data_IF_329316191071
#
_entry.id   IF_329316191071
#
_cell.length_a   1.000
_cell.length_b   1.000
_cell.length_c   1.000
_cell.angle_alpha   90.00
_cell.angle_beta   90.00
_cell.angle_gamma   90.00
#
_symmetry.space_group_name_H-M   'P 1'
#
loop_
_entity.id
_entity.type
_entity.pdbx_description
1 polymer ?
#
# COMPACT_ATOMS: atom_id res chain seq x y z
N UNK A 1 -32.88 76.04 21.77
CA UNK A 1 -31.78 76.21 21.79
C UNK A 1 -31.46 74.58 23.28
N UNK A 2 -31.54 73.50 23.02
CA UNK A 2 -30.34 72.78 21.81
C UNK A 2 -31.37 71.17 22.19
N UNK A 3 -31.02 70.47 20.80
CA UNK A 3 -31.19 69.10 21.27
C UNK A 3 -31.35 68.69 22.08
N UNK A 4 -32.33 67.61 22.24
CA UNK A 4 -31.85 65.83 22.41
C UNK A 4 -33.08 65.04 21.20
N UNK A 5 -32.32 64.12 20.65
CA UNK A 5 -32.31 62.96 20.17
C UNK A 5 -33.50 61.76 20.53
N UNK A 6 -34.27 61.47 20.26
CA UNK A 6 -34.45 59.90 20.28
C UNK A 6 -35.71 59.11 18.99
N UNK A 7 -34.86 58.90 18.08
CA UNK A 7 -35.30 58.05 17.11
C UNK A 7 -36.86 57.37 16.84
N UNK A 8 -37.57 57.37 15.83
CA UNK A 8 -38.03 56.80 15.20
C UNK A 8 -37.94 55.36 14.87
N UNK A 9 -39.04 54.19 15.86
CA UNK A 9 -39.45 52.84 15.64
C UNK A 9 -39.88 52.97 14.41
N UNK A 10 -39.48 52.67 13.11
CA UNK A 10 -39.99 52.41 11.89
C UNK A 10 -39.57 50.91 12.08
N UNK A 11 -40.38 49.72 12.06
CA UNK A 11 -40.05 48.63 12.14
C UNK A 11 -40.13 48.22 10.79
N UNK A 12 -38.90 48.21 10.09
CA UNK A 12 -38.28 47.30 8.88
C UNK A 12 -38.84 45.84 9.03
N UNK A 13 -40.00 45.58 8.11
CA UNK A 13 -40.29 44.51 8.17
C UNK A 13 -39.37 43.87 6.64
N UNK A 14 -38.25 43.13 7.00
CA UNK A 14 -37.63 42.41 6.47
C UNK A 14 -38.47 41.19 5.26
N UNK A 15 -38.44 41.86 4.24
CA UNK A 15 -38.68 41.11 2.71
C UNK A 15 -38.08 39.74 2.96
N UNK A 16 -38.90 38.35 2.96
CA UNK A 16 -38.23 37.45 3.45
C UNK A 16 -37.88 37.06 1.55
N UNK A 17 -38.68 36.90 0.93
CA UNK A 17 -38.67 36.89 -0.78
C UNK A 17 -37.07 37.83 -1.73
N UNK A 18 -36.79 38.92 -0.68
CA UNK A 18 -35.56 39.51 -1.59
C UNK A 18 -34.27 39.51 -0.58
N UNK A 19 -34.41 38.13 0.35
CA UNK A 19 -33.51 37.66 0.81
C UNK A 19 -32.85 36.21 0.30
N UNK A 20 -33.97 35.81 -0.32
CA UNK A 20 -34.45 34.54 -1.28
C UNK A 20 -33.76 34.47 -2.52
N UNK A 21 -34.16 35.98 -3.07
CA UNK A 21 -33.77 36.60 -4.43
C UNK A 21 -32.24 36.51 -4.76
N UNK A 22 -31.48 36.91 -3.69
CA UNK A 22 -30.47 37.79 -3.61
C UNK A 22 -29.31 36.29 -3.02
N UNK A 23 -30.05 35.40 -2.33
CA UNK A 23 -29.44 33.87 -2.07
C UNK A 23 -28.41 33.23 -3.00
N UNK A 24 -29.27 33.83 -4.61
CA UNK A 24 -29.08 32.40 -5.46
C UNK A 24 -27.24 32.60 -6.15
N UNK A 25 -26.75 34.40 -5.84
CA UNK A 25 -25.64 34.21 -6.91
C UNK A 25 -24.32 34.02 -6.33
N UNK A 26 -24.36 33.49 -4.69
CA UNK A 26 -22.83 33.12 -4.14
C UNK A 26 -23.08 31.51 -4.01
N UNK A 27 -23.54 30.77 -5.10
CA UNK A 27 -23.51 29.31 -4.98
C UNK A 27 -22.71 28.80 -5.87
N UNK A 28 -22.25 29.91 -7.48
CA UNK A 28 -21.27 29.50 -8.53
C UNK A 28 -20.02 29.21 -8.74
N UNK A 29 -19.34 29.85 -7.78
CA UNK A 29 -17.61 30.13 -7.87
C UNK A 29 -17.16 29.28 -6.79
N UNK A 30 -17.82 28.28 -6.11
CA UNK A 30 -16.95 26.82 -5.10
C UNK A 30 -16.73 25.74 -5.68
N UNK A 31 -17.80 25.61 -7.02
CA UNK A 31 -17.04 24.36 -7.80
C UNK A 31 -16.22 24.03 -8.71
N UNK A 32 -15.48 25.14 -8.82
CA UNK A 32 -14.37 24.74 -9.38
C UNK A 32 -13.17 24.39 -9.19
N UNK A 33 -13.18 24.03 -7.95
CA UNK A 33 -12.13 23.60 -7.32
C UNK A 33 -11.97 22.08 -6.30
N UNK A 34 -13.22 21.52 -6.09
CA UNK A 34 -12.90 20.20 -5.84
C UNK A 34 -13.24 18.61 -6.70
N UNK A 35 -13.01 18.71 -7.84
CA UNK A 35 -12.87 17.81 -8.76
C UNK A 35 -12.10 16.67 -8.97
N UNK A 36 -11.29 16.58 -8.12
CA UNK A 36 -10.07 15.45 -7.89
C UNK A 36 -10.12 14.35 -6.98
N UNK A 37 -11.33 14.50 -6.88
CA UNK A 37 -11.84 13.04 -6.11
C UNK A 37 -12.17 11.93 -7.50
N UNK A 38 -11.72 11.36 -8.23
CA UNK A 38 -12.21 10.36 -9.44
C UNK A 38 -13.50 9.83 -8.44
N UNK A 39 -14.33 10.34 -8.90
CA UNK A 39 -15.67 8.63 -8.82
C UNK A 39 -15.28 8.25 -9.68
N UNK A 40 -15.01 6.93 -8.80
CA UNK A 40 -15.09 5.70 -9.00
C UNK A 40 -16.35 5.00 -10.10
N UNK A 41 -16.21 5.84 -11.63
CA UNK A 41 -17.22 5.18 -12.45
C UNK A 41 -17.02 4.14 -12.34
N UNK A 42 -18.23 3.17 -12.38
CA UNK A 42 -17.75 1.37 -12.46
C UNK A 42 -17.92 1.53 -14.01
N UNK A 43 -16.16 1.02 -14.47
CA UNK A 43 -16.49 0.79 -15.39
C UNK A 43 -16.71 -0.58 -15.82
N UNK A 44 -17.14 -1.11 -16.55
CA UNK A 44 -18.40 -2.17 -17.01
C UNK A 44 -16.88 -3.39 -17.22
N UNK A 45 -17.02 -4.55 -16.33
CA UNK A 45 -16.10 -5.44 -16.74
C UNK A 45 -16.22 -6.40 -18.09
N UNK A 46 -15.31 -5.65 -19.10
CA UNK A 46 -15.06 -5.82 -20.38
C UNK A 46 -14.99 -7.43 -20.81
N UNK A 47 -15.05 -7.94 -21.85
CA UNK A 47 -14.66 -8.96 -22.59
C UNK A 47 -13.04 -9.74 -22.70
N UNK A 48 -11.97 -8.17 -22.67
CA UNK A 48 -10.78 -8.42 -22.44
C UNK A 48 -10.42 -8.61 -20.99
N UNK A 49 -11.03 -7.88 -20.02
CA UNK A 49 -11.30 -7.83 -18.47
C UNK A 49 -11.04 -9.49 -18.10
N UNK A 50 -11.95 -10.10 -18.70
CA UNK A 50 -12.35 -11.79 -18.47
C UNK A 50 -11.27 -12.07 -18.94
N UNK A 51 -10.82 -12.16 -20.38
CA UNK A 51 -9.65 -12.96 -20.48
C UNK A 51 -8.54 -13.14 -19.96
N UNK A 52 -8.42 -11.80 -19.23
CA UNK A 52 -6.94 -11.78 -18.45
C UNK A 52 -7.16 -12.36 -17.17
N UNK A 53 -8.39 -12.19 -17.04
CA UNK A 53 -8.74 -12.93 -15.45
C UNK A 53 -8.50 -14.36 -15.53
N UNK A 54 -9.03 -15.03 -16.71
CA UNK A 54 -9.35 -16.49 -17.08
C UNK A 54 -8.01 -16.85 -17.18
N UNK A 55 -6.50 -16.32 -17.63
CA UNK A 55 -5.28 -16.28 -18.19
C UNK A 55 -4.99 -16.26 -16.48
N UNK A 56 -4.97 -15.30 -16.11
CA UNK A 56 -4.20 -14.89 -14.39
C UNK A 56 -4.29 -16.02 -13.72
N UNK A 57 -5.67 -16.50 -13.56
CA UNK A 57 -6.46 -17.90 -12.75
C UNK A 57 -5.33 -18.98 -13.03
N UNK A 58 -5.28 -19.23 -14.19
CA UNK A 58 -4.16 -20.62 -14.75
C UNK A 58 -2.90 -20.12 -14.39
N UNK A 59 -2.26 -18.86 -14.85
CA UNK A 59 -0.80 -18.83 -14.57
C UNK A 59 -0.45 -19.02 -12.87
N UNK A 60 -1.40 -18.93 -11.94
CA UNK A 60 -1.41 -18.29 -10.66
C UNK A 60 -2.12 -19.72 -10.28
N UNK A 61 -2.38 -20.82 -10.56
CA UNK A 61 -2.87 -21.90 -9.86
C UNK A 61 -4.14 -21.21 -9.64
N UNK A 62 -4.61 -20.48 -9.58
CA UNK A 62 -6.29 -20.34 -8.44
C UNK A 62 -7.34 -20.05 -9.44
N UNK A 63 -8.60 -20.59 -8.72
CA UNK A 63 -9.76 -20.49 -9.57
C UNK A 63 -10.88 -18.96 -8.79
N UNK A 64 -10.52 -18.55 -8.50
CA UNK A 64 -11.24 -17.26 -8.12
C UNK A 64 -10.08 -15.79 -7.49
N UNK A 65 -9.90 -15.07 -8.79
CA UNK A 65 -9.04 -13.79 -8.70
C UNK A 65 -10.01 -13.57 -8.34
N UNK A 66 -10.17 -12.10 -7.80
CA UNK A 66 -11.16 -10.94 -7.67
C UNK A 66 -11.20 -10.84 -9.21
N UNK A 67 -12.35 -10.06 -9.66
CA UNK A 67 -12.64 -9.48 -10.88
C UNK A 67 -12.55 -8.04 -10.73
N UNK A 68 -12.31 -7.49 -10.09
CA UNK A 68 -12.05 -6.02 -9.91
C UNK A 68 -10.48 -5.26 -9.80
N UNK A 69 -9.93 -6.50 -8.69
CA UNK A 69 -8.28 -6.53 -9.30
C UNK A 69 -7.75 -6.84 -10.25
N UNK A 70 -8.37 -7.85 -11.16
CA UNK A 70 -8.22 -8.20 -12.01
C UNK A 70 -8.04 -7.19 -13.46
N UNK A 71 -9.40 -6.06 -13.51
CA UNK A 71 -9.22 -5.08 -14.35
C UNK A 71 -8.36 -3.98 -13.95
N UNK A 72 -8.11 -4.14 -12.38
CA UNK A 72 -7.11 -2.72 -12.04
C UNK A 72 -5.15 -3.38 -12.75
N UNK A 73 -5.67 -4.39 -12.27
CA UNK A 73 -4.43 -5.36 -12.85
C UNK A 73 -3.78 -4.81 -14.63
N UNK A 74 -4.72 -5.15 -15.12
CA UNK A 74 -4.62 -4.65 -16.81
C UNK A 74 -4.63 -3.77 -17.05
N UNK A 75 -5.69 -2.81 -16.42
CA UNK A 75 -5.34 -1.21 -16.53
C UNK A 75 -3.88 -0.76 -16.36
N UNK A 76 -3.09 -1.00 -14.88
CA UNK A 76 -2.02 -0.83 -15.02
C UNK A 76 -1.06 -1.00 -15.81
N UNK A 77 -0.97 -2.38 -16.14
CA UNK A 77 -0.04 -2.76 -17.35
C UNK A 77 0.00 -2.27 -18.65
N UNK A 78 -1.51 -2.29 -19.36
CA UNK A 78 -1.36 -1.52 -20.51
C UNK A 78 -1.06 -0.21 -20.34
N UNK A 79 -0.78 0.75 -19.42
CA UNK A 79 -0.41 2.16 -19.71
C UNK A 79 1.45 2.27 -19.68
N UNK A 80 2.06 0.92 -19.39
CA UNK A 80 3.51 0.58 -19.62
C UNK A 80 3.14 -0.20 -21.28
N UNK A 81 2.44 -1.14 -21.37
CA UNK A 81 2.78 -1.95 -22.62
C UNK A 81 1.17 -1.58 -23.70
N UNK A 82 1.15 -1.34 -24.43
CA UNK A 82 0.02 -0.87 -25.32
C UNK A 82 -0.37 -1.81 -25.99
N UNK A 83 0.15 -2.81 -26.56
CA UNK A 83 0.25 -4.23 -27.23
C UNK A 83 0.30 -5.17 -26.13
N UNK A 84 -0.30 -5.01 -24.66
CA UNK A 84 -0.70 -6.30 -23.57
C UNK A 84 -1.90 -6.73 -23.87
N UNK A 85 -2.66 -6.17 -23.93
CA UNK A 85 -4.16 -6.94 -24.94
C UNK A 85 -3.44 -8.19 -25.61
N UNK A 86 -2.83 -8.14 -26.65
CA UNK A 86 -2.87 -8.09 -28.21
C UNK A 86 -1.94 -10.30 -27.18
N UNK A 87 -1.13 -9.53 -26.47
CA UNK A 87 -0.28 -11.02 -25.64
C UNK A 87 -1.17 -11.48 -24.57
N UNK A 88 -2.30 -11.21 -23.86
CA UNK A 88 -2.68 -11.92 -23.28
C UNK A 88 -3.93 -12.80 -24.02
N UNK A 89 -4.21 -12.20 -25.14
CA UNK A 89 -5.08 -13.47 -25.92
C UNK A 89 -4.02 -14.30 -26.63
N UNK A 90 -2.66 -14.20 -27.18
CA UNK A 90 -1.87 -15.10 -27.54
C UNK A 90 -1.59 -15.93 -26.39
N UNK A 91 -1.55 -15.64 -25.49
CA UNK A 91 -0.92 -16.36 -24.01
C UNK A 91 -2.68 -17.34 -23.88
N UNK A 92 -3.73 -16.67 -23.53
CA UNK A 92 -4.92 -17.31 -23.87
C UNK A 92 -5.25 -18.65 -24.98
N UNK A 93 -4.36 -18.08 -25.99
CA UNK A 93 -4.52 -18.80 -27.14
C UNK A 93 -3.51 -19.76 -27.09
N UNK A 94 -2.21 -19.78 -26.77
CA UNK A 94 -1.31 -21.20 -26.06
C UNK A 94 -1.77 -21.84 -25.10
N UNK A 95 -2.12 -21.10 -24.00
CA UNK A 95 -3.26 -22.17 -23.03
C UNK A 95 -3.88 -23.33 -23.76
N UNK A 96 -5.22 -22.76 -24.17
CA UNK A 96 -5.65 -23.51 -25.16
C UNK A 96 -5.19 -24.52 -25.90
N UNK A 97 -4.03 -24.21 -26.51
CA UNK A 97 -3.50 -25.30 -27.81
C UNK A 97 -2.96 -26.04 -27.02
N UNK A 98 -1.82 -26.06 -25.74
CA UNK A 98 -1.26 -26.76 -25.08
C UNK A 98 -1.60 -27.68 -24.54
N UNK A 99 -3.65 -28.35 -24.31
CA UNK A 99 -3.67 -28.90 -23.87
C UNK A 99 -3.46 -29.43 -21.60
N UNK A 100 -2.69 -28.53 -21.67
CA UNK A 100 -1.87 -28.30 -20.63
C UNK A 100 -2.91 -28.44 -19.41
N UNK A 101 -2.67 -29.38 -18.43
CA UNK A 101 -3.81 -29.41 -17.04
C UNK A 101 -3.13 -28.42 -15.70
N UNK A 102 -1.66 -28.55 -16.21
CA UNK A 102 -1.14 -27.17 -15.16
C UNK A 102 -0.31 -26.65 -15.08
N UNK A 103 0.20 -25.43 -14.68
CA UNK A 103 1.10 -24.76 -15.02
C UNK A 103 2.61 -24.88 -15.20
N UNK A 104 2.60 -25.71 -14.61
CA UNK A 104 4.43 -26.59 -14.67
C UNK A 104 4.68 -27.36 -16.12
N UNK A 105 3.26 -28.04 -16.81
CA UNK A 105 3.19 -28.37 -18.17
C UNK A 105 3.12 -27.12 -19.04
N UNK A 106 2.62 -26.08 -18.87
CA UNK A 106 2.35 -25.37 -19.68
C UNK A 106 3.62 -24.43 -19.35
N UNK A 107 4.17 -24.12 -18.68
CA UNK A 107 6.28 -23.62 -18.64
C UNK A 107 6.63 -24.58 -19.16
N UNK A 108 6.88 -25.90 -18.92
CA UNK A 108 7.81 -26.48 -19.83
C UNK A 108 7.35 -26.70 -21.51
N UNK A 109 6.54 -26.11 -21.64
CA UNK A 109 6.09 -25.49 -23.24
C UNK A 109 6.65 -24.60 -23.43
N UNK A 110 6.34 -23.59 -22.56
CA UNK A 110 6.52 -21.87 -22.55
C UNK A 110 7.79 -21.26 -23.06
N UNK A 111 9.20 -22.10 -22.68
CA UNK A 111 10.49 -21.86 -22.81
C UNK A 111 10.48 -22.20 -24.70
N UNK A 112 9.66 -22.34 -25.43
CA UNK A 112 9.53 -21.82 -26.91
C UNK A 112 8.62 -20.80 -27.24
N UNK A 113 8.15 -19.87 -26.20
CA UNK A 113 7.34 -18.60 -26.41
C UNK A 113 8.21 -17.88 -26.85
N UNK A 114 8.03 -16.39 -27.75
CA UNK A 114 8.40 -15.91 -27.88
C UNK A 114 9.03 -14.91 -26.34
N UNK A 115 10.20 -13.99 -26.40
CA UNK A 115 10.31 -13.50 -24.97
C UNK A 115 9.32 -12.20 -24.92
N UNK A 116 8.74 -11.56 -26.04
CA UNK A 116 7.76 -10.63 -25.37
C UNK A 116 6.51 -11.07 -24.70
N UNK A 117 6.34 -12.48 -25.26
CA UNK A 117 5.40 -13.27 -24.17
C UNK A 117 5.39 -14.23 -22.99
N UNK A 118 6.72 -14.40 -22.79
CA UNK A 118 7.27 -14.68 -21.12
C UNK A 118 7.51 -13.28 -20.45
N UNK A 119 7.67 -12.35 -21.00
CA UNK A 119 7.98 -11.10 -19.68
C UNK A 119 6.41 -10.64 -19.75
N UNK A 120 5.27 -10.77 -20.50
CA UNK A 120 4.02 -10.62 -20.34
C UNK A 120 3.46 -11.25 -18.99
N UNK A 121 3.83 -12.96 -19.24
CA UNK A 121 3.86 -13.76 -18.19
C UNK A 121 4.06 -13.34 -17.04
N UNK A 122 5.23 -12.85 -16.64
CA UNK A 122 6.29 -12.38 -15.86
C UNK A 122 5.30 -11.23 -15.39
N UNK A 123 5.00 -10.50 -15.88
CA UNK A 123 4.44 -9.36 -15.58
C UNK A 123 2.80 -9.21 -14.94
N UNK A 124 2.17 -10.09 -15.63
CA UNK A 124 0.96 -11.07 -14.92
C UNK A 124 1.50 -11.39 -13.73
N UNK A 125 1.86 -12.24 -13.49
CA UNK A 125 2.24 -12.97 -12.36
C UNK A 125 3.05 -12.22 -10.89
N UNK A 126 3.97 -11.62 -11.46
CA UNK A 126 4.54 -10.44 -10.25
C UNK A 126 3.57 -10.04 -10.07
N UNK A 127 2.59 -9.14 -10.77
CA UNK A 127 1.27 -8.57 -10.57
C UNK A 127 0.65 -8.82 -9.58
N UNK A 128 0.22 -10.37 -9.39
CA UNK A 128 -0.58 -10.51 -8.47
C UNK A 128 0.41 -11.10 -7.25
N UNK A 129 1.40 -11.77 -7.21
CA UNK A 129 2.14 -11.73 -6.11
C UNK A 129 2.58 -10.58 -5.09
N UNK A 130 2.78 -9.39 -5.92
CA UNK A 130 3.49 -8.30 -4.95
C UNK A 130 2.19 -6.89 -5.00
N UNK A 131 1.34 -7.36 -5.88
CA UNK A 131 0.24 -6.23 -5.80
C UNK A 131 0.17 -5.13 -6.28
N UNK A 132 1.19 -4.86 -7.09
CA UNK A 132 1.73 -3.61 -7.86
C UNK A 132 2.14 -4.28 -9.54
N UNK A 133 1.82 -2.91 -10.32
CA UNK A 133 2.33 -3.28 -11.61
C UNK A 133 3.94 -3.56 -11.83
N UNK A 134 4.52 -3.37 -13.10
CA UNK A 134 5.59 -3.92 -13.82
C UNK A 134 6.14 -1.90 -13.49
N UNK A 135 7.34 -1.71 -13.43
CA UNK A 135 8.18 -0.34 -13.12
C UNK A 135 7.63 0.40 -14.23
N UNK A 136 6.98 1.73 -14.03
CA UNK A 136 6.32 2.78 -15.38
C UNK A 136 7.75 3.51 -15.87
N UNK A 137 7.70 4.33 -16.82
CA UNK A 137 8.40 4.93 -17.49
C UNK A 137 9.13 5.96 -16.45
N UNK A 138 7.98 6.67 -15.39
CA UNK A 138 8.17 7.22 -14.32
C UNK A 138 9.08 6.88 -12.86
N UNK A 139 9.29 5.53 -13.27
CA UNK A 139 10.57 4.73 -12.13
C UNK A 139 9.73 4.59 -10.90
N UNK A 140 7.86 4.58 -11.02
CA UNK A 140 7.27 4.15 -10.13
C UNK A 140 6.43 2.73 -10.30
N UNK A 141 5.63 1.71 -9.77
CA UNK A 141 5.04 1.06 -10.27
C UNK A 141 3.96 1.14 -9.78
N UNK A 142 2.39 0.82 -10.52
CA UNK A 142 1.16 1.29 -9.74
C UNK A 142 1.06 0.47 -9.37
N UNK A 143 0.01 1.41 -8.28
CA UNK A 143 -0.64 0.29 -6.70
C UNK A 143 -1.97 -0.50 -7.04
N UNK A 144 -1.86 -1.71 -7.25
CA UNK A 144 -3.09 -2.78 -7.40
C UNK A 144 -3.82 -3.16 -6.03
N UNK A 145 -3.33 -3.66 -5.27
CA UNK A 145 -3.36 -4.36 -4.01
C UNK A 145 -2.48 -4.27 -2.70
N UNK A 146 -2.89 -4.36 -1.94
CA UNK A 146 -2.16 -4.61 -0.66
C UNK A 146 -2.52 -5.69 0.31
N UNK A 147 -3.58 -5.97 0.61
CA UNK A 147 -4.51 -6.74 1.44
C UNK A 147 -4.66 -8.12 0.52
N UNK A 148 -4.47 -8.11 -0.56
CA UNK A 148 -5.12 -9.34 -1.46
C UNK A 148 -3.66 -9.90 -2.31
N UNK A 149 -2.73 -9.14 -2.42
CA UNK A 149 -1.34 -9.60 -2.82
C UNK A 149 -1.23 -11.49 -2.42
N UNK A 150 -0.57 -12.18 -2.92
CA UNK A 150 -0.68 -13.37 -3.08
C UNK A 150 0.74 -13.77 -2.38
N UNK A 151 1.49 -13.04 -2.26
CA UNK A 151 2.96 -13.58 -1.62
C UNK A 151 2.31 -13.28 -0.23
N UNK A 152 1.32 -12.78 0.30
CA UNK A 152 0.37 -13.07 2.02
C UNK A 152 0.14 -14.10 2.36
N UNK A 153 -0.52 -14.91 1.05
CA UNK A 153 -1.39 -15.98 1.07
C UNK A 153 -0.66 -16.91 1.94
N UNK A 154 0.57 -18.11 1.77
CA UNK A 154 1.32 -18.55 2.94
C UNK A 154 1.60 -18.43 4.03
N UNK A 155 1.06 -17.14 4.24
CA UNK A 155 1.64 -16.40 5.87
C UNK A 155 0.68 -16.36 6.38
N UNK A 156 -0.73 -16.22 5.87
CA UNK A 156 -2.13 -15.83 6.41
C UNK A 156 -2.13 -16.52 8.00
N UNK A 157 -2.75 -15.45 8.79
CA UNK A 157 -2.90 -16.34 10.22
C UNK A 157 -1.77 -16.69 10.75
N UNK A 158 -0.42 -15.92 10.77
CA UNK A 158 0.31 -16.64 11.19
C UNK A 158 1.59 -15.22 11.29
N UNK A 159 1.46 -14.36 9.98
CA UNK A 159 2.24 -13.11 9.44
C UNK A 159 1.02 -12.59 8.88
N UNK A 160 0.91 -11.32 9.83
CA UNK A 160 0.07 -10.53 8.95
C UNK A 160 0.70 -9.52 7.79
N UNK A 161 0.20 -8.71 6.77
CA UNK A 161 0.53 -7.15 6.25
C UNK A 161 1.09 -6.80 7.41
N UNK A 162 2.52 -5.84 6.31
CA UNK A 162 2.77 -5.08 7.56
C UNK A 162 1.91 -3.82 7.81
N UNK A 163 1.87 -2.98 8.85
CA UNK A 163 0.98 -2.28 9.09
C UNK A 163 -0.40 -2.70 9.75
N UNK A 164 -0.79 -4.09 9.68
CA UNK A 164 -1.80 -4.85 10.42
C UNK A 164 -1.45 -5.40 11.65
N UNK A 165 -2.47 -5.21 12.66
CA UNK A 165 -2.23 -5.88 13.97
C UNK A 165 -2.96 -7.01 13.55
N UNK A 166 -2.63 -8.88 13.83
CA UNK A 166 -3.24 -9.89 13.59
C UNK A 166 -3.66 -9.69 14.85
N UNK A 167 -3.56 -9.89 16.14
CA UNK A 167 -4.07 -10.08 17.69
C UNK A 167 -3.38 -9.04 19.05
N UNK A 168 -3.86 -9.32 19.95
CA UNK A 168 -3.11 -8.25 20.89
C UNK A 168 -1.64 -8.14 21.00
N UNK A 169 -1.68 -7.15 21.72
CA UNK A 169 0.05 -7.03 22.13
C UNK A 169 0.46 -8.49 22.61
N UNK A 170 1.80 -8.53 21.59
CA UNK A 170 2.63 -9.57 22.56
C UNK A 170 2.15 -11.42 21.75
N UNK A 171 1.33 -10.87 20.64
CA UNK A 171 1.32 -12.11 19.80
C UNK A 171 2.69 -13.03 19.65
N UNK A 172 3.25 -12.29 19.27
CA UNK A 172 4.26 -13.16 18.86
C UNK A 172 5.08 -13.75 19.92
N UNK A 173 4.73 -13.91 20.91
CA UNK A 173 5.63 -14.74 22.12
C UNK A 173 5.49 -16.38 21.81
N UNK A 174 4.07 -16.33 21.27
CA UNK A 174 3.54 -18.08 21.25
C UNK A 174 4.10 -18.36 19.79
N UNK A 175 5.16 -19.26 20.00
CA UNK A 175 5.29 -19.51 18.55
C UNK A 175 4.01 -20.28 17.69
N UNK A 176 3.87 -20.22 16.42
CA UNK A 176 2.71 -20.91 15.45
C UNK A 176 2.68 -22.37 15.47
N UNK A 177 1.42 -22.98 15.71
CA UNK A 177 1.56 -24.80 16.42
C UNK A 177 2.03 -25.53 15.24
N UNK A 178 2.01 -24.92 13.87
CA UNK A 178 2.98 -25.79 13.59
C UNK A 178 4.71 -25.78 13.53
N UNK A 179 5.24 -25.01 14.31
CA UNK A 179 7.13 -25.72 14.95
C UNK A 179 6.88 -26.16 16.10
N UNK A 180 7.84 -26.96 15.94
CA UNK A 180 8.10 -27.43 17.05
C UNK A 180 9.53 -26.97 17.50
N UNK A 181 9.44 -26.13 18.81
CA UNK A 181 10.58 -25.47 19.53
C UNK A 181 11.40 -26.16 19.81
N UNK A 182 12.51 -26.29 19.36
CA UNK A 182 14.05 -26.69 19.97
C UNK A 182 13.74 -26.69 21.39
N UNK A 183 14.62 -27.74 22.82
CA UNK A 183 14.69 -27.18 23.87
C UNK A 183 15.48 -26.39 23.72
N UNK A 184 15.07 -25.27 24.78
CA UNK A 184 15.88 -23.91 25.12
C UNK A 184 17.76 -24.35 25.44
N UNK A 185 18.65 -24.20 24.92
CA UNK A 185 19.82 -24.27 25.23
C UNK A 185 20.21 -23.95 26.42
N UNK A 186 20.79 -24.49 27.01
CA UNK A 186 21.20 -24.12 28.47
C UNK A 186 22.48 -22.51 28.72
N UNK A 187 21.88 -22.01 29.07
CA UNK A 187 22.23 -20.51 29.74
C UNK A 187 21.67 -19.40 29.23
N UNK A 188 20.46 -19.34 28.42
CA UNK A 188 19.98 -18.38 27.57
C UNK A 188 19.36 -17.37 28.51
N UNK A 189 18.63 -18.13 29.32
CA UNK A 189 18.05 -17.11 30.53
C UNK A 189 19.41 -16.05 31.27
N UNK A 190 20.38 -16.74 30.97
CA UNK A 190 21.84 -15.91 31.54
C UNK A 190 21.84 -14.56 30.66
N UNK A 191 21.77 -14.85 29.32
CA UNK A 191 21.89 -14.19 28.56
C UNK A 191 21.08 -13.06 28.31
N UNK A 192 19.82 -13.05 28.56
CA UNK A 192 19.18 -12.14 28.24
C UNK A 192 19.42 -11.30 30.00
N UNK A 193 19.61 -11.77 31.24
CA UNK A 193 19.91 -11.12 32.26
C UNK A 193 20.86 -10.48 32.14
N UNK A 194 21.99 -11.09 31.65
CA UNK A 194 23.23 -10.24 30.75
C UNK A 194 23.47 -8.88 29.96
N UNK A 195 22.15 -9.06 29.27
CA UNK A 195 21.92 -8.19 28.56
C UNK A 195 21.87 -6.62 29.09
N UNK A 196 22.58 -5.68 28.36
CA UNK A 196 22.54 -4.16 28.64
C UNK A 196 21.42 -3.83 28.45
N UNK A 197 20.78 -3.63 29.96
CA UNK A 197 19.72 -2.89 30.29
C UNK A 197 19.59 -1.64 29.28
N UNK A 198 18.77 -1.34 28.61
CA UNK A 198 18.94 -0.13 27.61
C UNK A 198 18.95 1.06 28.20
N UNK A 199 19.27 2.30 28.34
CA UNK A 199 19.89 3.31 29.45
C UNK A 199 18.52 3.95 29.10
N UNK A 200 17.99 4.30 30.72
CA UNK A 200 16.47 4.13 30.93
C UNK A 200 16.39 5.99 30.76
N UNK A 201 18.14 6.50 30.64
CA UNK A 201 17.94 8.26 30.21
C UNK A 201 18.55 8.19 29.10
N UNK A 202 17.86 8.74 28.07
CA UNK A 202 18.57 8.89 26.59
C UNK A 202 19.19 10.39 27.06
N UNK A 203 20.93 10.29 26.93
CA UNK A 203 21.33 10.96 27.16
C UNK A 203 21.06 13.00 26.51
N UNK A 204 21.06 13.52 27.08
CA UNK A 204 20.66 14.51 26.83
C UNK A 204 18.66 14.83 27.42
N UNK A 205 18.30 14.07 28.04
CA UNK A 205 16.73 14.12 28.24
C UNK A 205 16.88 14.54 29.88
N UNK A 206 15.90 15.67 30.37
CA UNK A 206 15.71 16.29 31.41
C UNK A 206 14.41 14.55 31.80
N UNK A 207 14.66 14.96 33.06
CA UNK A 207 13.80 13.92 33.57
C UNK A 207 11.93 14.04 33.64
N UNK A 208 11.93 15.18 33.36
CA UNK A 208 10.47 15.68 31.89
C UNK A 208 10.73 15.34 31.24
N UNK A 209 11.42 15.19 30.39
CA UNK A 209 11.30 14.70 28.83
C UNK A 209 11.79 15.50 27.95
N UNK A 210 12.39 17.07 28.48
CA UNK A 210 12.54 18.09 27.34
C UNK A 210 14.18 17.72 27.27
N UNK A 211 14.34 17.81 25.59
CA UNK A 211 14.88 17.37 25.05
C UNK A 211 16.29 18.92 25.30
N UNK A 212 17.54 18.87 26.45
CA UNK A 212 18.05 19.89 26.60
C UNK A 212 18.87 20.45 25.05
N UNK A 213 18.34 21.33 24.38
CA UNK A 213 19.06 22.22 23.34
C UNK A 213 20.88 22.25 23.80
N UNK A 214 21.34 21.45 23.27
CA UNK A 214 22.79 21.63 23.03
C UNK A 214 22.87 23.18 22.29
N UNK A 215 23.51 23.75 22.98
CA UNK A 215 24.39 25.41 22.24
C UNK A 215 25.26 25.28 21.79
N UNK A 216 24.98 25.66 20.55
CA UNK A 216 25.58 25.73 18.87
C UNK A 216 26.74 26.11 19.05
N UNK A 217 28.11 25.19 18.46
CA UNK A 217 29.28 25.78 19.06
C UNK A 217 30.50 24.70 19.53
N UNK A 218 30.03 23.53 19.66
CA UNK A 218 31.21 22.62 19.62
C UNK A 218 31.10 21.04 18.85
N UNK A 219 31.69 21.00 17.46
CA UNK A 219 31.66 20.51 16.72
C UNK A 219 32.86 18.96 17.06
N UNK A 220 32.74 18.10 17.83
CA UNK A 220 33.34 17.39 17.80
C UNK A 220 32.57 15.84 17.60
N UNK A 221 32.89 15.25 16.85
CA UNK A 221 31.83 13.73 16.33
C UNK A 221 31.77 13.09 17.29
N UNK A 222 31.12 12.64 17.74
CA UNK A 222 30.68 11.28 18.51
C UNK A 222 31.36 9.80 17.75
N UNK A 223 32.48 9.60 18.55
CA UNK A 223 33.37 7.83 17.86
C UNK A 223 31.84 7.14 18.84
N UNK A 224 31.01 6.26 18.06
CA UNK A 224 30.09 5.35 18.40
C UNK A 224 31.44 4.00 18.60
N UNK A 225 32.69 3.96 18.44
CA UNK A 225 33.67 2.96 18.44
C UNK A 225 35.12 3.54 19.19
N UNK A 226 34.09 3.23 20.04
CA UNK A 226 35.32 3.86 21.69
C UNK A 226 36.84 2.75 21.38
N UNK A 227 37.81 3.16 21.37
CA UNK A 227 39.27 2.40 21.40
C UNK A 227 39.61 2.08 22.83
N UNK A 228 39.54 1.03 23.29
CA UNK A 228 40.45 0.99 24.70
C UNK A 228 41.76 1.50 25.38
N UNK A 229 42.21 2.68 26.09
CA UNK A 229 43.39 2.57 26.08
C UNK A 229 44.14 1.54 26.34
N UNK A 230 45.06 1.24 24.88
CA UNK A 230 46.03 0.50 25.13
C UNK A 230 47.47 0.94 26.54
N UNK A 231 47.71 0.37 26.94
CA UNK A 231 48.64 0.32 27.76
C UNK A 231 50.29 0.81 27.15
N UNK A 232 50.57 1.46 28.11
CA UNK A 232 52.34 1.55 27.92
C UNK A 232 52.56 3.18 29.01
#
# INVERSE_FOLDING_TARGET
MTEDLNTSNSEKTLNRRLFLQTGSLTLAVVTMGISRFNALAATDFTDQDQKFLQVSCFLTNRQNLKSDLAKRARHLILTIDEGFDDKVNKINQAIKQSEAHNIDEFLSTAQKLDVGLQDAIMAIVSSWYLGISPLQKNGHPGFITFTDALMYEPTKGITNPPTYAHAGTNYWINPPQSVKIPPMPDGIREWGNRSPKGHGQIPGVSADGTLLRRPIGLDTPLNPYGNEPGTE
#
